data_IF_367676542373
#
_entry.id   IF_367676542373
#
_cell.length_a   1.000
_cell.length_b   1.000
_cell.length_c   1.000
_cell.angle_alpha   90.00
_cell.angle_beta   90.00
_cell.angle_gamma   90.00
#
_symmetry.space_group_name_H-M   'P 1'
#
loop_
_entity.id
_entity.type
_entity.pdbx_description
1 polymer ?
#
# COMPACT_ATOMS: atom_id res chain seq x y z
N UNK A 1 -53.20 29.58 -26.84
CA UNK A 1 -53.67 28.77 -25.68
C UNK A 1 -53.38 27.37 -25.75
N UNK A 2 -53.05 26.90 -24.56
CA UNK A 2 -52.01 25.58 -24.34
C UNK A 2 -50.82 25.23 -25.00
N UNK A 3 -49.75 25.82 -24.05
CA UNK A 3 -48.56 25.11 -23.92
C UNK A 3 -48.80 24.14 -22.60
N UNK A 4 -48.76 23.26 -23.19
CA UNK A 4 -48.33 22.08 -22.09
C UNK A 4 -47.04 20.91 -22.52
N UNK A 5 -46.71 21.01 -21.01
CA UNK A 5 -45.48 20.20 -20.60
C UNK A 5 -45.10 18.99 -21.68
N UNK A 6 -44.14 18.83 -22.03
CA UNK A 6 -43.38 17.32 -21.82
C UNK A 6 -42.19 17.61 -20.71
N UNK A 7 -42.86 16.94 -19.96
CA UNK A 7 -42.16 16.36 -18.35
C UNK A 7 -41.45 15.39 -19.33
N UNK A 8 -40.82 14.71 -20.17
CA UNK A 8 -40.78 13.28 -19.94
C UNK A 8 -39.42 13.50 -18.62
N UNK A 9 -40.08 11.83 -18.55
CA UNK A 9 -39.46 11.11 -16.42
C UNK A 9 -38.27 11.25 -17.16
N UNK A 10 -37.05 11.66 -16.75
CA UNK A 10 -35.74 11.16 -16.31
C UNK A 10 -35.94 10.32 -15.17
N UNK A 11 -36.03 9.13 -15.88
CA UNK A 11 -35.49 7.66 -14.48
C UNK A 11 -33.80 8.27 -14.19
N UNK A 12 -33.66 8.97 -13.02
CA UNK A 12 -33.06 8.68 -12.38
C UNK A 12 -32.68 7.02 -12.18
N UNK A 13 -32.06 6.85 -13.23
CA UNK A 13 -31.29 5.37 -13.31
C UNK A 13 -30.50 6.14 -11.40
N UNK A 14 -30.56 5.38 -10.08
CA UNK A 14 -29.99 5.57 -8.93
C UNK A 14 -29.67 4.52 -9.11
N UNK A 15 -28.10 4.84 -9.79
CA UNK A 15 -26.59 3.62 -9.55
C UNK A 15 -27.35 3.49 -8.01
N UNK A 16 -27.60 2.35 -7.62
CA UNK A 16 -27.42 1.56 -6.04
C UNK A 16 -25.61 1.90 -6.51
N UNK A 17 -24.87 2.43 -5.70
CA UNK A 17 -23.78 2.59 -5.19
C UNK A 17 -23.43 1.81 -3.81
N UNK A 18 -22.66 0.61 -4.79
CA UNK A 18 -22.74 -0.68 -3.50
C UNK A 18 -21.48 -0.54 -2.77
N UNK A 19 -22.04 0.26 -1.22
CA UNK A 19 -21.53 0.82 -0.29
C UNK A 19 -20.31 -0.16 0.32
N UNK A 20 -19.64 -1.12 -0.15
CA UNK A 20 -18.72 -1.75 0.54
C UNK A 20 -17.86 -2.02 -0.71
N UNK A 21 -17.96 -1.76 -2.18
CA UNK A 21 -17.06 -1.20 -3.33
C UNK A 21 -15.88 -0.32 -2.57
N UNK A 22 -14.56 -0.86 -3.03
CA UNK A 22 -13.49 -0.64 -2.79
C UNK A 22 -12.76 -0.25 -3.53
N UNK A 23 -12.33 0.70 -3.84
CA UNK A 23 -11.20 1.29 -4.89
C UNK A 23 -9.52 1.24 -4.29
N UNK A 24 -8.79 1.02 -4.88
CA UNK A 24 -7.76 0.38 -5.16
C UNK A 24 -6.66 1.14 -5.59
N UNK A 25 -6.06 1.99 -4.51
CA UNK A 25 -4.72 2.64 -4.41
C UNK A 25 -3.21 1.89 -4.82
N UNK A 26 -2.66 1.98 -5.79
CA UNK A 26 -1.15 1.10 -5.83
C UNK A 26 -0.62 2.05 -6.58
N UNK A 27 1.57 1.45 -5.69
CA UNK A 27 2.17 2.46 -6.95
C UNK A 27 3.69 1.20 -7.15
N UNK A 28 3.94 1.63 -8.51
CA UNK A 28 5.47 1.14 -8.37
C UNK A 28 6.19 1.94 -9.14
N UNK A 29 7.44 1.79 -8.49
CA UNK A 29 8.60 2.72 -9.40
C UNK A 29 9.58 1.58 -9.70
N UNK A 30 10.31 1.43 -10.56
CA UNK A 30 11.51 0.60 -10.40
C UNK A 30 13.08 1.18 -9.97
N UNK A 31 13.31 0.72 -8.35
CA UNK A 31 14.32 1.21 -7.55
C UNK A 31 15.35 0.53 -8.06
N UNK A 32 15.64 -0.12 -9.25
CA UNK A 32 16.79 -1.20 -9.43
C UNK A 32 16.51 -2.41 -8.94
N UNK A 33 16.06 -3.03 -8.34
CA UNK A 33 15.56 -4.34 -7.70
C UNK A 33 16.13 -5.93 -8.90
N UNK A 34 15.80 -5.37 -9.48
CA UNK A 34 16.48 -6.27 -10.85
C UNK A 34 17.99 -6.70 -10.67
N UNK A 35 18.70 -5.59 -10.10
CA UNK A 35 19.92 -5.60 -9.87
C UNK A 35 20.33 -6.34 -8.83
N UNK A 36 19.83 -6.75 -7.53
CA UNK A 36 19.58 -7.23 -6.17
C UNK A 36 19.65 -8.41 -6.03
N UNK A 37 21.38 -8.77 -7.24
CA UNK A 37 21.76 -10.17 -7.02
C UNK A 37 22.55 -10.87 -6.42
N UNK A 38 22.38 -12.52 -6.37
CA UNK A 38 23.46 -12.92 -5.26
C UNK A 38 24.58 -12.85 -5.88
N UNK A 39 25.18 -11.94 -7.00
CA UNK A 39 26.44 -12.06 -7.30
C UNK A 39 26.84 -10.61 -6.65
N UNK A 40 25.55 -9.67 -6.43
CA UNK A 40 26.11 -8.84 -5.74
C UNK A 40 26.06 -8.75 -4.28
N UNK A 41 26.30 -10.40 -3.93
CA UNK A 41 26.22 -10.98 -2.29
C UNK A 41 24.67 -10.65 -1.88
N UNK A 42 23.86 -10.30 -2.40
CA UNK A 42 22.14 -10.22 -1.93
C UNK A 42 21.63 -11.88 -1.90
N UNK A 43 20.17 -12.11 -0.78
CA UNK A 43 19.52 -13.08 -0.82
C UNK A 43 18.96 -12.94 -2.46
N UNK A 44 18.40 -14.01 -3.03
CA UNK A 44 17.89 -14.40 -4.25
C UNK A 44 16.23 -13.80 -4.05
N UNK A 45 15.88 -13.85 -3.42
CA UNK A 45 14.25 -13.50 -2.59
C UNK A 45 14.17 -12.10 -2.72
N UNK A 46 15.52 -11.30 -2.77
CA UNK A 46 15.16 -9.94 -3.09
C UNK A 46 15.10 -9.04 -4.59
N UNK A 47 16.15 -10.21 -5.19
CA UNK A 47 15.81 -10.21 -6.97
C UNK A 47 14.53 -9.85 -7.52
N UNK A 48 14.18 -9.17 -7.87
CA UNK A 48 12.57 -9.12 -8.32
C UNK A 48 12.85 -7.92 -9.63
N UNK A 49 12.38 -8.43 -10.58
CA UNK A 49 12.37 -7.14 -11.83
C UNK A 49 11.37 -6.42 -12.17
N UNK A 50 11.10 -5.97 -13.40
CA UNK A 50 10.32 -4.73 -13.19
C UNK A 50 9.23 -5.79 -14.32
N UNK A 51 9.22 -6.80 -14.90
CA UNK A 51 8.20 -7.91 -15.36
C UNK A 51 7.45 -8.77 -13.93
N UNK A 52 8.13 -8.95 -13.63
CA UNK A 52 8.11 -10.05 -12.03
C UNK A 52 6.96 -9.29 -11.87
N UNK A 53 7.16 -7.94 -11.48
CA UNK A 53 6.09 -6.80 -10.50
C UNK A 53 4.61 -6.80 -11.84
N UNK A 54 4.85 -6.76 -13.16
CA UNK A 54 3.65 -6.39 -13.90
C UNK A 54 3.01 -8.14 -14.14
N UNK A 55 3.57 -9.24 -14.02
CA UNK A 55 2.80 -10.10 -14.14
C UNK A 55 2.31 -10.03 -13.06
N UNK A 56 2.76 -9.81 -11.99
CA UNK A 56 1.70 -9.69 -10.48
C UNK A 56 0.52 -8.78 -10.55
N UNK A 57 0.78 -7.50 -11.24
CA UNK A 57 0.08 -6.47 -11.46
C UNK A 57 -1.40 -6.80 -12.43
N UNK A 58 -1.01 -7.79 -13.44
CA UNK A 58 -1.70 -8.31 -14.16
C UNK A 58 -2.45 -9.45 -13.46
N UNK A 59 -2.40 -10.25 -12.41
CA UNK A 59 -3.77 -10.67 -11.86
C UNK A 59 -4.66 -9.72 -11.27
N UNK A 60 -3.90 -8.76 -10.47
CA UNK A 60 -4.73 -7.81 -9.86
C UNK A 60 -5.71 -7.16 -10.57
N UNK A 61 -4.91 -6.65 -12.31
CA UNK A 61 -5.72 -6.03 -13.23
C UNK A 61 -7.06 -6.91 -13.27
N UNK A 62 -7.64 -8.12 -13.32
CA UNK A 62 -8.65 -8.59 -13.55
C UNK A 62 -9.40 -8.03 -12.70
N UNK A 63 -9.40 -7.72 -11.50
CA UNK A 63 -10.23 -6.77 -10.89
C UNK A 63 -11.49 -5.80 -11.74
N UNK A 64 -12.74 -5.87 -10.96
CA UNK A 64 -13.81 -5.04 -11.73
C UNK A 64 -13.61 -3.56 -10.80
N UNK A 65 -13.25 -3.74 -9.67
CA UNK A 65 -12.85 -2.55 -8.83
C UNK A 65 -12.07 -1.40 -10.22
N UNK A 66 -12.15 0.34 -9.15
CA UNK A 66 -11.62 1.09 -9.89
C UNK A 66 -10.33 0.91 -8.96
N UNK A 67 -9.02 0.89 -10.22
CA UNK A 67 -7.33 0.62 -9.73
C UNK A 67 -6.71 2.09 -10.00
N UNK A 68 -6.47 2.93 -9.24
CA UNK A 68 -5.28 3.76 -9.26
C UNK A 68 -4.40 3.93 -8.92
N UNK A 69 -3.33 3.91 -9.60
CA UNK A 69 -1.89 3.42 -10.28
C UNK A 69 -0.89 4.71 -10.35
N UNK A 70 0.27 5.19 -9.44
CA UNK A 70 1.63 5.77 -9.48
C UNK A 70 2.58 5.23 -9.90
N UNK A 71 2.90 6.04 -11.14
CA UNK A 71 3.79 5.10 -11.79
C UNK A 71 4.91 5.93 -12.38
N UNK A 72 6.17 5.33 -12.70
CA UNK A 72 6.95 6.29 -13.52
C UNK A 72 6.49 6.45 -15.44
N UNK A 73 6.74 7.66 -15.79
CA UNK A 73 6.41 8.08 -16.92
C UNK A 73 6.44 6.92 -18.19
N UNK A 74 7.71 6.28 -18.15
CA UNK A 74 8.06 5.35 -18.83
C UNK A 74 7.47 3.93 -18.56
N UNK A 75 6.34 3.98 -17.90
CA UNK A 75 5.91 2.52 -17.05
C UNK A 75 4.47 3.05 -17.04
N UNK A 76 3.91 4.03 -17.62
CA UNK A 76 2.40 4.20 -17.55
C UNK A 76 1.94 3.26 -18.68
N UNK A 77 2.38 3.15 -20.11
CA UNK A 77 2.04 2.47 -21.30
C UNK A 77 1.73 0.96 -20.93
N UNK A 78 2.64 0.85 -20.28
CA UNK A 78 2.56 -1.17 -19.62
C UNK A 78 1.48 -1.17 -19.05
N UNK A 79 0.96 -0.50 -18.13
CA UNK A 79 -0.41 -0.64 -16.95
C UNK A 79 -1.02 -0.40 -17.73
N UNK A 80 -1.79 0.54 -18.67
CA UNK A 80 -2.76 0.60 -19.64
C UNK A 80 -3.04 -0.51 -20.61
N UNK A 81 -1.70 -1.00 -21.15
CA UNK A 81 -1.98 -1.63 -21.90
C UNK A 81 -2.57 -3.20 -21.28
N UNK A 82 -1.82 -3.65 -19.66
CA UNK A 82 -2.89 -4.72 -19.30
C UNK A 82 -4.54 -4.06 -18.20
N UNK A 83 -4.22 -2.86 -18.72
CA UNK A 83 -5.85 -2.62 -18.14
C UNK A 83 -6.77 -2.56 -19.62
N UNK A 84 -6.30 -2.19 -20.66
CA UNK A 84 -7.09 -2.49 -21.97
C UNK A 84 -8.39 -2.40 -22.12
N UNK A 85 -9.12 -2.92 -21.61
CA UNK A 85 -10.91 -3.12 -21.54
C UNK A 85 -11.40 -2.66 -19.95
N UNK A 86 -10.53 -2.11 -19.38
CA UNK A 86 -11.18 -1.34 -18.04
C UNK A 86 -10.38 0.12 -18.18
N UNK A 87 -10.46 0.33 -18.98
CA UNK A 87 -9.99 1.87 -19.06
C UNK A 87 -10.83 3.00 -18.15
N UNK A 88 -11.84 2.61 -17.60
CA UNK A 88 -13.34 3.20 -17.71
C UNK A 88 -12.87 3.44 -15.72
N UNK A 89 -12.35 2.36 -15.68
CA UNK A 89 -12.15 1.87 -14.44
C UNK A 89 -10.57 1.83 -13.43
N UNK A 90 -9.83 2.67 -14.74
CA UNK A 90 -8.40 2.66 -14.93
C UNK A 90 -7.91 4.16 -14.78
N UNK A 91 -7.25 4.65 -13.37
CA UNK A 91 -6.47 5.47 -13.06
C UNK A 91 -4.73 5.50 -13.82
N UNK A 92 -4.05 6.29 -14.53
CA UNK A 92 -2.72 6.15 -14.10
C UNK A 92 -2.16 7.52 -13.99
N UNK A 93 -1.58 7.69 -12.41
CA UNK A 93 -0.98 9.08 -12.08
C UNK A 93 0.60 8.74 -12.62
N UNK A 94 1.31 9.64 -13.36
CA UNK A 94 2.88 9.64 -13.31
C UNK A 94 3.54 10.74 -12.07
N UNK A 95 4.38 9.77 -11.70
CA UNK A 95 5.47 10.88 -10.50
C UNK A 95 6.74 11.02 -10.90
N UNK A 96 7.28 11.54 -11.68
CA UNK A 96 8.90 12.16 -11.17
C UNK A 96 9.37 11.32 -9.39
N UNK A 97 9.58 10.26 -9.34
CA UNK A 97 10.05 9.68 -8.55
C UNK A 97 11.45 10.41 -7.40
N UNK A 98 12.20 10.57 -8.71
CA UNK A 98 13.69 10.71 -8.26
C UNK A 98 13.78 12.12 -7.55
N UNK A 99 12.90 12.83 -8.66
CA UNK A 99 13.16 14.29 -8.52
C UNK A 99 12.16 15.11 -7.11
N UNK A 100 10.76 13.78 -6.74
CA UNK A 100 10.22 14.41 -5.94
C UNK A 100 10.69 13.53 -4.33
N UNK A 101 10.36 13.77 -3.37
CA UNK A 101 10.67 13.54 -2.30
C UNK A 101 12.51 13.48 -1.85
N UNK A 102 12.68 14.38 -2.47
CA UNK A 102 14.04 14.39 -2.14
C UNK A 102 14.81 14.33 -0.31
N UNK A 103 14.06 15.34 0.41
CA UNK A 103 14.35 15.36 1.78
C UNK A 103 13.92 14.43 2.46
N UNK A 104 13.03 13.59 1.95
CA UNK A 104 12.59 12.40 3.10
C UNK A 104 13.76 10.95 2.36
N UNK A 105 14.24 11.26 1.15
CA UNK A 105 15.25 9.87 0.95
C UNK A 105 16.23 10.66 1.56
N UNK A 106 17.04 11.53 1.42
CA UNK A 106 18.44 12.15 2.43
C UNK A 106 17.72 11.90 3.26
N UNK A 107 17.14 12.29 4.08
CA UNK A 107 17.17 11.76 5.84
C UNK A 107 17.25 10.53 5.92
N UNK A 108 16.45 9.77 5.12
CA UNK A 108 16.25 7.97 4.96
C UNK A 108 18.35 7.43 5.08
N UNK A 109 18.41 7.92 4.09
CA UNK A 109 20.00 7.71 3.73
C UNK A 109 21.08 8.14 4.74
N UNK A 110 20.89 9.21 5.62
CA UNK A 110 21.44 10.12 6.19
C UNK A 110 21.49 8.71 7.47
N UNK A 111 20.01 8.16 8.26
CA UNK A 111 19.88 7.16 9.04
C UNK A 111 21.09 5.85 8.53
N UNK A 112 20.88 5.34 7.40
CA UNK A 112 21.60 4.26 6.66
C UNK A 112 22.86 3.99 6.51
N UNK A 113 23.37 5.73 6.23
CA UNK A 113 24.55 5.00 6.45
C UNK A 113 25.11 5.58 7.65
N UNK A 114 24.46 5.93 8.93
CA UNK A 114 24.72 6.09 10.18
C UNK A 114 25.56 4.73 10.92
N UNK A 115 27.06 4.83 10.96
CA UNK A 115 27.65 2.96 11.88
C UNK A 115 26.75 2.64 13.44
N UNK A 116 26.18 4.10 13.78
CA UNK A 116 25.83 3.85 14.96
C UNK A 116 24.40 2.80 15.23
N UNK A 117 23.77 3.72 13.89
CA UNK A 117 22.57 2.61 13.63
C UNK A 117 22.85 1.39 13.43
N UNK A 118 23.57 1.23 12.48
CA UNK A 118 23.45 -0.08 11.71
C UNK A 118 24.63 -1.10 12.64
N UNK A 119 24.96 -0.64 13.20
CA UNK A 119 25.48 -1.34 14.72
C UNK A 119 24.59 -1.92 15.80
N UNK A 120 23.50 -1.35 15.54
CA UNK A 120 22.01 -1.56 16.43
C UNK A 120 21.53 -2.83 15.38
N UNK A 121 21.60 -3.15 14.63
CA UNK A 121 20.88 -4.45 13.31
C UNK A 121 21.69 -5.56 13.46
N UNK A 122 20.69 -6.47 13.76
CA UNK A 122 21.11 -7.76 13.87
C UNK A 122 21.83 -8.12 12.68
N UNK A 123 23.09 -8.94 12.31
CA UNK A 123 24.17 -8.96 11.14
C UNK A 123 23.39 -10.22 10.35
N UNK A 124 22.32 -10.69 10.51
CA UNK A 124 21.92 -11.72 9.99
C UNK A 124 20.49 -10.86 8.68
N UNK A 125 19.59 -9.80 9.21
CA UNK A 125 19.27 -8.94 8.73
C UNK A 125 19.59 -7.71 8.08
N UNK A 126 20.69 -7.59 7.92
CA UNK A 126 21.52 -6.37 7.30
C UNK A 126 21.17 -5.94 5.79
N UNK A 127 21.50 -7.88 5.30
CA UNK A 127 21.11 -7.78 3.95
C UNK A 127 19.52 -7.39 3.51
N UNK A 128 18.63 -7.13 4.48
CA UNK A 128 17.33 -6.50 4.04
C UNK A 128 17.12 -5.45 3.45
N UNK A 129 16.35 -5.00 2.26
CA UNK A 129 16.39 -3.59 1.97
C UNK A 129 16.46 -2.05 2.38
N UNK A 130 15.41 -2.45 4.04
CA UNK A 130 15.21 -1.30 4.74
C UNK A 130 16.46 -0.36 4.99
N UNK A 131 17.58 -1.56 5.59
CA UNK A 131 18.84 -1.13 6.03
C UNK A 131 19.53 -0.42 5.06
N UNK A 132 19.51 -0.68 3.92
CA UNK A 132 20.52 0.24 2.95
C UNK A 132 19.90 0.98 1.81
N UNK A 133 19.08 0.55 1.59
CA UNK A 133 17.78 1.00 0.29
C UNK A 133 17.20 2.39 0.73
N UNK A 134 17.40 3.72 -0.06
CA UNK A 134 16.43 4.78 1.08
C UNK A 134 15.16 4.62 -0.21
N UNK A 135 15.54 4.74 -1.83
CA UNK A 135 13.96 4.39 -2.28
C UNK A 135 13.14 3.32 -2.12
N UNK A 136 13.65 2.31 -1.30
CA UNK A 136 12.65 0.75 -0.79
C UNK A 136 11.84 1.32 0.44
N UNK A 137 12.19 1.98 1.28
CA UNK A 137 12.07 2.54 2.61
C UNK A 137 11.26 3.70 2.49
N UNK A 138 11.37 4.29 1.05
CA UNK A 138 10.68 5.78 1.01
C UNK A 138 9.42 5.52 0.10
N UNK A 139 9.49 4.38 -1.18
CA UNK A 139 8.57 4.07 -1.60
C UNK A 139 7.30 3.10 -0.59
N UNK A 140 7.98 2.64 0.60
CA UNK A 140 6.43 2.05 1.24
C UNK A 140 6.51 2.71 2.09
N UNK A 141 7.00 4.21 2.89
CA UNK A 141 6.75 5.00 3.40
C UNK A 141 5.27 5.87 2.89
N UNK A 142 5.34 6.14 1.88
CA UNK A 142 4.44 7.19 0.89
C UNK A 142 3.12 6.25 0.64
N UNK A 143 2.64 5.22 0.67
CA UNK A 143 1.53 4.56 0.99
C UNK A 143 0.24 5.38 0.93
N UNK A 144 0.47 5.83 2.73
CA UNK A 144 -0.61 6.49 2.82
C UNK A 144 -0.87 8.02 1.96
N UNK A 145 0.05 8.47 1.59
CA UNK A 145 0.36 9.40 0.54
C UNK A 145 -0.17 9.90 -0.39
N UNK A 146 -0.07 8.55 -1.40
CA UNK A 146 -0.53 7.94 -2.52
C UNK A 146 -2.11 8.06 -2.80
N UNK A 147 -2.64 7.22 -1.62
CA UNK A 147 -3.76 7.44 -1.43
C UNK A 147 -4.79 8.39 -1.43
N UNK A 148 -4.03 9.11 -0.49
CA UNK A 148 -4.76 10.72 -0.17
C UNK A 148 -4.36 11.68 -1.40
N UNK A 149 -3.46 11.90 -2.05
CA UNK A 149 -2.92 12.32 -3.15
C UNK A 149 -4.42 12.07 -4.25
N UNK A 150 -4.62 10.77 -4.01
CA UNK A 150 -5.74 10.14 -4.89
C UNK A 150 -7.35 10.84 -4.68
N UNK A 151 -7.30 10.41 -3.16
CA UNK A 151 -8.54 11.29 -2.67
C UNK A 151 -8.81 12.79 -2.76
N UNK A 152 -7.80 13.12 -2.73
CA UNK A 152 -7.52 14.98 -3.17
C UNK A 152 -7.98 15.36 -4.46
N UNK A 153 -7.34 14.79 -5.18
CA UNK A 153 -7.42 14.55 -6.70
C UNK A 153 -8.82 14.29 -7.38
N UNK A 154 -9.51 13.91 -6.45
CA UNK A 154 -11.38 13.70 -6.71
C UNK A 154 -11.48 12.25 -7.78
N UNK A 155 -10.44 11.43 -7.65
CA UNK A 155 -10.15 9.98 -8.55
C UNK A 155 -10.70 8.78 -7.95
N UNK A 156 -10.75 8.90 -6.86
CA UNK A 156 -11.75 8.02 -5.92
C UNK A 156 -13.06 8.12 -5.87
N UNK A 157 -13.77 6.91 -6.20
CA UNK A 157 -15.28 7.05 -6.53
C UNK A 157 -16.00 6.23 -5.36
N UNK A 158 -15.19 5.56 -4.24
CA UNK A 158 -15.59 4.77 -3.63
C UNK A 158 -15.42 5.20 -1.69
N UNK A 159 -16.56 4.98 -1.03
CA UNK A 159 -16.30 5.05 0.32
C UNK A 159 -14.86 4.70 0.73
N UNK A 160 -15.08 3.35 0.95
CA UNK A 160 -13.78 2.55 1.35
C UNK A 160 -12.53 2.54 -0.37
N UNK A 161 -11.82 2.66 0.83
CA UNK A 161 -9.89 2.89 -0.45
C UNK A 161 -9.17 1.66 0.31
N UNK A 162 -8.03 0.79 -1.01
CA UNK A 162 -7.36 0.03 -0.26
C UNK A 162 -6.51 0.03 -0.49
N UNK A 163 -5.34 0.20 -0.41
CA UNK A 163 -3.77 0.15 -0.43
C UNK A 163 -3.54 -1.02 -0.79
N UNK A 164 -3.37 -1.52 -2.14
CA UNK A 164 -2.82 -2.79 -2.38
C UNK A 164 -1.03 -2.56 -2.98
N UNK A 165 -0.08 -3.50 -2.35
CA UNK A 165 1.07 -3.46 -3.16
C UNK A 165 1.24 -4.15 -4.46
N UNK A 166 1.74 -3.32 -5.15
CA UNK A 166 1.60 -3.52 -6.89
C UNK A 166 1.73 -5.37 -7.17
N UNK A 167 2.50 -5.81 -6.46
CA UNK A 167 2.92 -7.13 -6.36
C UNK A 167 2.02 -7.92 -5.88
N UNK A 168 1.17 -7.48 -5.12
CA UNK A 168 0.15 -7.98 -3.87
C UNK A 168 -0.24 -10.11 -4.81
N UNK A 169 -0.77 -9.73 -5.83
CA UNK A 169 -1.42 -10.50 -6.24
C UNK A 169 -0.33 -11.97 -7.23
N UNK A 170 0.57 -12.78 -6.11
CA UNK A 170 1.83 -13.52 -6.81
C UNK A 170 1.15 -14.48 -7.41
N UNK A 171 0.39 -14.79 -7.68
CA UNK A 171 -0.12 -15.76 -8.33
C UNK A 171 -2.08 -15.30 -8.27
N UNK A 172 -2.29 -16.36 -9.86
CA UNK A 172 -3.78 -15.74 -10.36
C UNK A 172 -4.88 -16.87 -8.92
N UNK A 173 -4.26 -17.22 -8.08
CA UNK A 173 -5.09 -18.13 -7.37
C UNK A 173 -5.40 -17.24 -5.91
N UNK A 174 -4.30 -16.30 -5.95
CA UNK A 174 -4.66 -15.39 -5.07
C UNK A 174 -5.62 -14.13 -4.78
N UNK A 175 -6.31 -14.13 -6.56
CA UNK A 175 -7.59 -13.36 -6.29
C UNK A 175 -8.75 -14.33 -5.96
N UNK A 176 -8.73 -15.35 -5.64
CA UNK A 176 -9.99 -16.64 -5.35
C UNK A 176 -10.87 -16.64 -6.28
N UNK A 177 -11.28 -16.32 -7.61
CA UNK A 177 -12.34 -16.06 -8.41
C UNK A 177 -12.65 -14.35 -8.32
N UNK A 178 -12.35 -13.87 -7.42
CA UNK A 178 -12.56 -12.53 -6.77
C UNK A 178 -13.06 -11.77 -8.31
N UNK A 179 -13.96 -11.07 -8.58
CA UNK A 179 -14.22 -10.12 -9.84
C UNK A 179 -14.47 -8.86 -9.53
N UNK A 180 -15.12 -8.52 -8.30
CA UNK A 180 -15.50 -7.50 -7.80
C UNK A 180 -14.99 -7.43 -6.50
N UNK A 181 -13.98 -6.86 -5.66
CA UNK A 181 -14.08 -6.93 -4.39
C UNK A 181 -14.58 -6.06 -3.90
N UNK A 182 -15.05 -6.15 -2.64
CA UNK A 182 -16.18 -5.16 -1.76
C UNK A 182 -16.55 -6.30 -0.27
N UNK A 183 -16.30 -5.46 0.34
CA UNK A 183 -16.27 -6.06 1.85
C UNK A 183 -16.43 -4.97 3.26
N UNK A 184 -17.62 -5.21 3.93
CA UNK A 184 -18.26 -4.10 4.65
C UNK A 184 -17.45 -3.78 5.84
N UNK A 185 -16.01 -3.31 5.96
CA UNK A 185 -15.70 -2.92 6.71
C UNK A 185 -16.08 -1.75 7.26
N UNK A 186 -15.60 -1.82 8.75
CA UNK A 186 -15.86 -0.73 9.41
C UNK A 186 -15.67 1.13 9.40
N UNK A 187 -16.33 2.23 8.56
CA UNK A 187 -15.48 2.67 7.88
C UNK A 187 -14.82 3.80 8.83
N UNK A 188 -15.43 3.92 10.36
CA UNK A 188 -14.97 4.81 10.95
C UNK A 188 -13.01 4.05 11.80
N UNK A 189 -12.63 2.83 11.06
CA UNK A 189 -11.62 2.61 11.58
C UNK A 189 -10.49 1.93 10.55
N UNK A 190 -9.14 2.43 10.45
CA UNK A 190 -7.85 1.40 9.55
C UNK A 190 -8.34 0.57 9.83
N UNK A 191 -7.85 -0.38 8.95
CA UNK A 191 -7.72 -2.04 8.90
C UNK A 191 -6.26 -2.37 8.61
N UNK A 192 -6.20 -3.01 9.52
CA UNK A 192 -4.18 -3.31 9.70
C UNK A 192 -4.75 -5.11 9.50
N UNK A 193 -3.74 -5.59 8.64
CA UNK A 193 -3.64 -7.56 8.51
C UNK A 193 -1.91 -7.55 9.48
N UNK A 194 -2.53 -8.25 10.80
CA UNK A 194 -1.10 -8.24 11.71
C UNK A 194 -1.11 -9.64 11.88
N UNK A 195 0.03 -10.38 12.06
CA UNK A 195 0.74 -11.76 11.91
C UNK A 195 0.93 -12.07 13.48
N UNK A 196 0.53 -11.10 14.49
CA UNK A 196 1.16 -11.50 15.98
C UNK A 196 0.95 -9.91 16.56
N UNK A 197 0.46 -10.04 18.02
CA UNK A 197 0.32 -9.08 18.81
C UNK A 197 1.60 -8.44 19.22
N UNK A 198 1.21 -7.27 19.30
CA UNK A 198 2.52 -6.62 19.67
C UNK A 198 2.81 -6.70 21.39
N UNK A 199 3.90 -6.82 21.63
CA UNK A 199 4.05 -7.01 23.52
C UNK A 199 4.99 -5.75 23.78
N UNK A 200 4.34 -5.08 24.92
CA UNK A 200 4.56 -3.19 25.50
C UNK A 200 5.59 -3.67 25.61
N UNK A 201 6.58 -4.33 26.55
CA UNK A 201 7.66 -4.90 26.71
C UNK A 201 8.56 -4.56 25.49
N UNK A 202 8.63 -5.35 24.40
CA UNK A 202 9.39 -5.48 22.82
C UNK A 202 9.65 -3.46 22.68
N UNK A 203 10.78 -3.09 22.98
CA UNK A 203 10.94 -1.62 22.71
C UNK A 203 10.99 -1.64 21.30
N UNK A 204 10.76 -0.45 20.48
CA UNK A 204 10.67 -0.05 18.55
C UNK A 204 12.00 -0.59 18.13
N UNK A 205 12.86 0.05 18.96
CA UNK A 205 14.42 -0.37 18.78
C UNK A 205 14.87 -2.10 18.48
N UNK A 206 14.67 -2.72 19.20
CA UNK A 206 14.47 -4.04 19.03
C UNK A 206 13.83 -4.34 17.59
N UNK A 207 12.56 -4.18 17.39
CA UNK A 207 11.73 -4.55 16.29
C UNK A 207 12.80 -4.31 15.06
N UNK A 208 12.98 -3.34 14.75
CA UNK A 208 14.06 -2.63 14.13
C UNK A 208 15.02 -3.24 13.58
N UNK A 209 16.27 -3.72 14.99
CA UNK A 209 17.41 -4.68 14.60
C UNK A 209 16.86 -5.89 14.34
N UNK A 210 15.84 -6.49 14.72
CA UNK A 210 15.62 -7.86 14.20
C UNK A 210 14.34 -8.04 13.15
N UNK A 211 14.12 -6.92 12.32
CA UNK A 211 13.43 -6.75 11.47
C UNK A 211 11.64 -8.33 11.84
N UNK A 212 11.47 -7.60 13.03
CA UNK A 212 10.65 -8.18 13.97
C UNK A 212 9.01 -7.66 13.32
N UNK A 213 8.23 -8.57 12.46
CA UNK A 213 6.96 -7.93 11.66
C UNK A 213 5.90 -8.38 12.87
N UNK A 214 5.15 -7.38 13.00
CA UNK A 214 3.59 -7.13 13.58
C UNK A 214 2.87 -7.16 12.65
N UNK A 215 2.74 -5.51 12.44
CA UNK A 215 1.70 -5.55 11.41
C UNK A 215 2.28 -5.55 9.60
N UNK A 216 1.52 -6.02 8.43
CA UNK A 216 2.08 -6.40 6.93
C UNK A 216 1.37 -4.81 6.51
N UNK A 217 2.13 -4.47 5.77
CA UNK A 217 2.14 -3.38 4.48
C UNK A 217 1.11 -3.24 3.59
N UNK A 218 1.26 -4.85 2.60
CA UNK A 218 0.70 -4.94 1.85
C UNK A 218 -0.31 -4.83 1.04
N UNK A 219 -1.28 -4.73 2.06
CA UNK A 219 -2.88 -4.32 2.23
C UNK A 219 -3.11 -3.20 3.13
N UNK A 220 -3.79 -2.36 3.51
CA UNK A 220 -4.52 -0.96 4.40
C UNK A 220 -6.08 -1.31 3.84
N UNK A 221 -6.66 -0.83 4.30
CA UNK A 221 -8.40 -0.23 4.22
C UNK A 221 -8.81 0.30 5.02
N UNK A 222 -9.64 1.51 4.83
CA UNK A 222 -9.77 2.73 5.04
C UNK A 222 -10.59 3.08 4.56
N UNK A 223 -11.76 3.78 4.88
CA UNK A 223 -12.28 5.15 4.43
C UNK A 223 -11.32 5.73 4.28
N UNK A 224 -12.43 6.93 3.14
CA UNK A 224 -11.62 8.52 2.38
C UNK A 224 -11.62 9.19 3.83
N UNK A 225 -12.00 9.17 4.74
CA UNK A 225 -11.92 10.25 5.89
C UNK A 225 -10.52 9.88 7.13
N UNK A 226 -10.53 8.36 6.78
CA UNK A 226 -9.66 7.76 7.67
C UNK A 226 -8.55 7.78 7.27
N UNK A 227 -8.00 7.80 5.76
CA UNK A 227 -6.79 8.30 4.92
C UNK A 227 -5.62 9.29 5.66
N UNK A 228 -6.54 10.42 5.72
CA UNK A 228 -5.55 11.48 6.39
C UNK A 228 -5.06 11.48 7.74
N UNK A 229 -6.00 10.84 8.50
CA UNK A 229 -5.32 10.01 9.83
C UNK A 229 -4.33 9.14 9.71
N UNK A 230 -4.51 8.26 8.73
CA UNK A 230 -3.11 7.65 8.86
C UNK A 230 -2.33 8.12 7.84
N UNK A 231 -2.19 8.93 7.14
CA UNK A 231 -0.93 9.95 6.64
C UNK A 231 0.10 10.56 8.24
N UNK A 232 -0.89 11.23 8.76
CA UNK A 232 -0.33 12.00 9.86
C UNK A 232 0.28 11.21 10.95
N UNK A 233 -0.17 10.19 11.27
CA UNK A 233 0.35 9.11 12.06
C UNK A 233 1.62 8.43 12.23
N UNK A 234 1.94 7.98 10.12
CA UNK A 234 2.73 7.52 10.05
C UNK A 234 4.02 8.56 9.87
N UNK A 235 3.55 9.74 9.29
CA UNK A 235 4.63 10.90 9.14
C UNK A 235 4.76 11.37 10.56
N UNK A 236 4.20 11.39 11.83
CA UNK A 236 4.58 11.50 13.11
C UNK A 236 5.42 10.23 13.35
N UNK A 237 5.59 8.89 12.99
CA UNK A 237 6.34 8.01 13.37
C UNK A 237 7.48 8.23 12.73
N UNK A 238 7.43 8.66 11.81
CA UNK A 238 8.94 8.90 10.74
C UNK A 238 9.70 9.74 11.34
N UNK A 239 8.83 11.26 11.77
CA UNK A 239 9.66 12.09 12.47
C UNK A 239 10.31 11.59 13.44
N UNK A 240 9.38 10.14 14.17
CA UNK A 240 10.12 10.19 15.62
C UNK A 240 11.09 9.00 15.29
N UNK A 241 11.23 8.50 14.40
CA UNK A 241 12.03 7.46 14.21
C UNK A 241 13.50 8.29 13.79
N UNK A 242 13.74 9.25 12.94
CA UNK A 242 14.32 9.78 12.15
C UNK A 242 15.11 10.81 13.25
N UNK A 243 14.25 11.42 14.54
CA UNK A 243 14.99 12.31 15.48
C UNK A 243 15.13 11.06 16.76
N UNK A 244 15.60 9.97 16.68
CA UNK A 244 16.54 9.10 17.49
C UNK A 244 17.55 8.41 16.58
N UNK A 245 17.55 8.61 15.03
CA UNK A 245 18.44 8.29 14.39
C UNK A 245 18.38 6.16 13.82
N UNK A 246 16.99 6.33 13.58
CA UNK A 246 16.10 5.08 13.81
C UNK A 246 15.36 4.77 12.27
N UNK A 247 15.49 4.12 11.52
CA UNK A 247 14.70 3.64 10.12
C UNK A 247 14.13 2.19 10.01
N UNK A 248 13.45 2.27 9.52
CA UNK A 248 12.61 1.13 9.07
C UNK A 248 11.46 1.10 7.78
N UNK A 249 10.95 0.22 6.99
CA UNK A 249 10.09 0.34 5.90
C UNK A 249 8.61 0.42 6.64
N UNK A 250 7.02 0.44 6.10
CA UNK A 250 6.06 0.68 6.56
C UNK A 250 5.69 -0.22 7.84
N UNK A 251 6.38 -1.24 7.64
CA UNK A 251 5.78 -2.24 8.84
C UNK A 251 5.79 -1.61 10.39
N UNK A 252 6.98 -1.19 10.57
CA UNK A 252 7.05 -0.45 12.04
C UNK A 252 6.56 0.57 12.17
N UNK A 253 6.80 1.43 11.60
CA UNK A 253 5.68 2.63 11.06
C UNK A 253 4.29 2.28 10.91
N UNK A 254 3.40 1.60 10.45
CA UNK A 254 2.36 1.15 10.59
C UNK A 254 2.09 0.73 12.30
N UNK A 255 2.87 -0.12 13.10
CA UNK A 255 2.96 -0.54 14.14
C UNK A 255 2.78 0.94 15.04
N UNK A 256 3.50 1.61 14.74
CA UNK A 256 3.74 2.60 15.80
C UNK A 256 2.65 3.60 15.67
N UNK A 257 1.62 4.20 14.15
CA UNK A 257 0.84 4.23 14.06
C UNK A 257 -0.25 3.87 14.73
N UNK A 258 -0.48 2.59 15.36
CA UNK A 258 -1.77 1.98 16.07
C UNK A 258 -1.50 1.78 17.41
N UNK A 259 -0.22 2.14 17.26
CA UNK A 259 -0.29 1.94 19.49
C UNK A 259 -0.39 3.16 19.76
N UNK A 260 -0.12 4.52 18.57
CA UNK A 260 -0.44 6.07 19.28
C UNK A 260 -2.07 5.98 19.27
N UNK A 261 -2.56 5.98 18.55
CA UNK A 261 -4.45 5.89 18.82
C UNK A 261 -5.07 4.75 18.34
N UNK A 262 -4.83 3.77 19.15
CA UNK A 262 -5.03 2.50 18.98
C UNK A 262 -6.64 2.33 18.77
N UNK A 263 -7.78 3.27 19.40
CA UNK A 263 -8.84 2.98 19.17
C UNK A 263 -9.36 3.65 17.79
N UNK A 264 -8.33 3.63 16.90
CA UNK A 264 -8.84 4.42 15.51
C UNK A 264 -8.44 2.98 14.42
N UNK A 265 -7.88 2.04 15.21
CA UNK A 265 -7.57 1.08 14.22
C UNK A 265 -8.33 -0.43 14.46
N UNK A 266 -8.15 -1.32 14.18
CA UNK A 266 -8.78 -2.70 13.48
C UNK A 266 -7.74 -3.43 13.07
N UNK A 267 -7.31 -4.74 14.21
CA UNK A 267 -6.36 -5.81 13.34
C UNK A 267 -6.72 -6.72 13.31
N UNK A 268 -6.91 -7.46 12.19
CA UNK A 268 -7.12 -8.44 11.73
C UNK A 268 -5.98 -9.59 11.30
N UNK A 269 -6.72 -10.81 11.82
CA UNK A 269 -4.91 -11.63 12.43
C UNK A 269 -5.11 -12.75 11.47
N UNK A 270 -3.99 -12.77 10.78
CA UNK A 270 -3.35 -13.73 9.80
C UNK A 270 -2.25 -14.60 9.90
N UNK A 271 -2.09 -15.70 9.19
CA UNK A 271 -0.74 -16.59 9.43
C UNK A 271 0.50 -15.70 8.92
N UNK A 272 1.64 -16.23 9.44
CA UNK A 272 2.90 -15.15 9.51
C UNK A 272 3.34 -16.05 7.82
N UNK A 273 2.60 -17.07 7.30
CA UNK A 273 2.72 -17.72 6.24
C UNK A 273 1.91 -17.53 5.23
N UNK A 274 0.81 -16.34 5.58
CA UNK A 274 0.11 -16.04 4.14
C UNK A 274 -0.56 -14.69 4.42
N UNK A 275 0.15 -13.96 4.00
CA UNK A 275 0.15 -11.98 4.13
C UNK A 275 -0.94 -11.93 2.67
N UNK A 276 -1.16 -12.78 1.63
CA UNK A 276 -1.92 -12.15 0.54
C UNK A 276 -3.85 -12.81 0.45
N UNK A 277 -4.00 -12.92 1.59
CA UNK A 277 -5.91 -13.45 1.92
C UNK A 277 -6.66 -12.45 1.48
N UNK A 278 -6.61 -11.07 1.47
CA UNK A 278 -8.04 -10.02 1.49
C UNK A 278 -8.53 -10.78 0.39
N UNK A 279 -8.54 -11.27 -0.73
CA UNK A 279 -9.85 -11.68 -1.75
C UNK A 279 -10.28 -12.74 -0.70
N UNK A 280 -9.31 -13.83 -0.08
CA UNK A 280 -10.21 -15.05 0.63
C UNK A 280 -10.91 -14.77 1.46
N UNK A 281 -10.62 -13.80 2.36
CA UNK A 281 -11.33 -13.56 3.59
C UNK A 281 -12.36 -12.67 3.93
N UNK A 282 -11.58 -11.49 3.06
CA UNK A 282 -12.46 -10.37 3.11
C UNK A 282 -13.71 -10.08 1.76
N UNK A 283 -14.08 -10.73 1.77
CA UNK A 283 -15.13 -10.57 0.67
C UNK A 283 -16.46 -11.20 0.80
N UNK A 284 -17.38 -10.27 0.66
CA UNK A 284 -18.83 -10.42 0.57
C UNK A 284 -19.51 -11.47 -0.39
N UNK A 285 -18.88 -12.27 -1.08
CA UNK A 285 -19.51 -13.30 -2.20
C UNK A 285 -18.76 -14.60 -0.93
N UNK A 286 -18.16 -14.08 -0.25
CA UNK A 286 -17.59 -15.82 0.27
C UNK A 286 -19.03 -16.12 1.59
N UNK A 287 -20.02 -15.96 1.34
CA UNK A 287 -21.30 -16.87 2.24
C UNK A 287 -21.42 -18.27 1.69
#
# INVERSE_FOLDING_TARGET
MARLCFLEKIKLNTIEFNMNEISIVTAFFDIGRGDWTPQKGLPHYLQRTTDTYFDRFANMAKLDNTIIVYTSEDLAEKVWSIRKNKEHKTVVITVDFEDQFIEQRDSIRKVQNNPEYLAKINPSQVKNPEYWSADYVLVNMLKSHFVNHAIGAGVVDTDLVAWLDFGYCREASTLNDVELWQYPFDKDRIHFFNIKNFNPETSITSIIANNDVHVTGPCIVASQKMWPELERLVEESFKELISKDLIDDDQTLLLMSSLKEPEKFELHPISADDWFIAFRKYNENLS
#
